data_IF_063637357828
#
_entry.id   IF_063637357828
#
_cell.length_a   1.000
_cell.length_b   1.000
_cell.length_c   1.000
_cell.angle_alpha   90.00
_cell.angle_beta   90.00
_cell.angle_gamma   90.00
#
_symmetry.space_group_name_H-M   'P 1'
#
loop_
_entity.id
_entity.type
_entity.pdbx_description
1 polymer ?
#
# COMPACT_ATOMS: atom_id res chain seq x y z
N UNK A 1 -15.90 5.25 -10.10
CA UNK A 1 -14.80 6.28 -10.22
C UNK A 1 -13.58 5.58 -10.79
N UNK A 2 -12.91 5.25 -11.85
CA UNK A 2 -11.66 4.63 -12.50
C UNK A 2 -10.71 5.72 -12.72
N UNK A 3 -10.88 6.96 -12.28
CA UNK A 3 -10.17 7.88 -12.85
C UNK A 3 -9.21 8.44 -11.39
N UNK A 4 -8.45 8.82 -11.20
CA UNK A 4 -7.30 8.97 -12.06
C UNK A 4 -6.18 7.78 -12.57
N UNK A 5 -6.94 6.62 -11.27
CA UNK A 5 -5.94 5.17 -11.36
C UNK A 5 -5.90 4.83 -13.13
N UNK A 6 -6.82 4.66 -13.90
CA UNK A 6 -6.79 4.20 -15.30
C UNK A 6 -5.39 4.91 -15.91
N UNK A 7 -5.90 6.21 -15.84
CA UNK A 7 -5.01 7.05 -16.83
C UNK A 7 -3.85 7.21 -16.57
N UNK A 8 -3.54 7.03 -15.01
CA UNK A 8 -1.80 6.93 -14.46
C UNK A 8 -0.88 5.56 -14.70
N UNK A 9 -1.67 4.50 -14.78
CA UNK A 9 -1.34 2.90 -15.13
C UNK A 9 -1.04 3.13 -16.82
N UNK A 10 -2.35 4.11 -17.65
CA UNK A 10 -1.39 4.13 -19.19
C UNK A 10 -0.17 5.08 -18.94
N UNK A 11 -0.22 6.25 -18.36
CA UNK A 11 0.40 7.10 -18.85
C UNK A 11 1.57 7.31 -17.66
N UNK A 12 1.23 8.11 -16.57
CA UNK A 12 2.24 8.04 -15.58
C UNK A 12 1.72 9.48 -13.88
N UNK A 13 1.98 9.41 -13.29
CA UNK A 13 1.63 10.52 -12.19
C UNK A 13 2.43 11.73 -12.91
N UNK A 14 1.36 12.72 -12.80
CA UNK A 14 1.85 13.85 -13.50
C UNK A 14 1.71 14.31 -14.78
N UNK A 15 1.43 13.24 -15.56
CA UNK A 15 1.13 13.58 -17.33
C UNK A 15 0.28 14.46 -17.19
N UNK A 16 -0.11 15.31 -18.69
CA UNK A 16 -1.12 15.65 -18.96
C UNK A 16 -2.00 14.99 -19.18
N UNK A 17 -2.51 13.82 -19.20
CA UNK A 17 -3.50 12.85 -19.26
C UNK A 17 -3.97 13.15 -17.89
N UNK A 18 -3.05 12.48 -16.97
CA UNK A 18 -3.09 12.09 -15.80
C UNK A 18 -3.92 13.47 -14.83
N UNK A 19 -3.72 14.48 -15.19
CA UNK A 19 -3.99 15.80 -14.64
C UNK A 19 -5.15 16.13 -15.41
N UNK A 20 -5.88 16.12 -16.78
CA UNK A 20 -6.86 15.84 -17.11
C UNK A 20 -8.33 15.18 -16.68
N UNK A 21 -7.65 13.69 -16.32
CA UNK A 21 -8.32 12.71 -15.70
C UNK A 21 -9.04 13.34 -14.04
N UNK A 22 -7.57 13.95 -13.49
CA UNK A 22 -8.23 14.39 -11.89
C UNK A 22 -9.02 15.57 -11.96
N UNK A 23 -8.95 16.77 -12.95
CA UNK A 23 -9.95 17.72 -13.48
C UNK A 23 -11.12 17.02 -14.03
N UNK A 24 -11.71 15.97 -14.50
CA UNK A 24 -12.51 15.48 -14.65
C UNK A 24 -13.22 15.16 -13.70
N UNK A 25 -12.41 13.85 -12.66
CA UNK A 25 -13.13 13.96 -11.42
C UNK A 25 -13.41 14.69 -10.88
N UNK A 26 -12.94 16.33 -10.60
CA UNK A 26 -13.05 17.58 -9.89
C UNK A 26 -14.77 17.95 -10.20
N UNK A 27 -14.43 18.26 -11.97
CA UNK A 27 -15.54 18.47 -12.44
C UNK A 27 -17.06 17.74 -12.41
N UNK A 28 -16.78 16.94 -12.16
CA UNK A 28 -17.79 15.57 -11.31
C UNK A 28 -18.13 15.90 -10.54
N UNK A 29 -17.23 15.56 -9.24
CA UNK A 29 -17.74 16.18 -8.04
C UNK A 29 -18.21 17.12 -7.68
N UNK A 30 -18.33 18.47 -8.94
CA UNK A 30 -18.96 19.76 -8.93
C UNK A 30 -20.31 19.43 -8.95
N UNK A 31 -20.69 18.78 -10.15
CA UNK A 31 -21.54 18.35 -10.34
C UNK A 31 -22.44 17.49 -9.24
N UNK A 32 -22.12 16.52 -8.56
CA UNK A 32 -22.78 16.42 -7.70
C UNK A 32 -22.68 17.09 -6.35
N UNK A 33 -22.45 17.94 -6.08
CA UNK A 33 -22.48 19.04 -4.88
C UNK A 33 -23.57 20.17 -4.99
N UNK A 34 -23.27 20.49 -7.01
CA UNK A 34 -24.47 20.91 -7.67
C UNK A 34 -26.13 20.72 -7.47
N UNK A 35 -25.44 19.39 -7.14
CA UNK A 35 -27.16 18.61 -7.04
C UNK A 35 -27.73 18.74 -6.11
N UNK A 36 -26.85 18.71 -4.25
CA UNK A 36 -27.06 18.73 -3.41
C UNK A 36 -27.75 19.98 -2.97
N UNK A 37 -27.20 20.70 -3.72
CA UNK A 37 -27.44 22.53 -3.64
C UNK A 37 -29.04 22.50 -4.02
N UNK A 38 -29.28 22.09 -5.24
CA UNK A 38 -30.85 22.19 -6.14
C UNK A 38 -31.39 21.48 -5.01
N UNK A 39 -30.89 20.07 -4.51
CA UNK A 39 -32.32 19.72 -3.53
C UNK A 39 -32.26 20.44 -2.03
N UNK A 40 -31.48 21.66 -1.88
CA UNK A 40 -30.82 21.81 -0.64
C UNK A 40 -30.62 21.19 0.79
N UNK A 41 -30.20 20.02 0.27
CA UNK A 41 -29.50 18.95 1.34
C UNK A 41 -28.03 18.96 1.55
N UNK A 42 -27.29 20.16 0.94
CA UNK A 42 -25.87 20.51 1.48
C UNK A 42 -25.40 20.97 2.55
N UNK A 43 -26.45 21.46 3.44
CA UNK A 43 -26.44 21.70 4.65
C UNK A 43 -26.50 20.76 5.67
N UNK A 44 -27.04 19.41 5.21
CA UNK A 44 -27.50 18.48 5.99
C UNK A 44 -26.50 17.18 5.50
N UNK A 45 -25.88 16.86 4.55
CA UNK A 45 -25.37 15.84 4.09
C UNK A 45 -24.10 16.04 4.32
N UNK A 46 -22.70 15.39 4.76
CA UNK A 46 -21.39 15.32 5.12
C UNK A 46 -21.02 14.11 3.73
N UNK A 47 -19.65 14.89 3.18
CA UNK A 47 -19.08 14.38 2.12
C UNK A 47 -17.93 13.46 2.32
N UNK A 48 -17.46 12.54 2.30
CA UNK A 48 -16.05 12.09 2.08
C UNK A 48 -15.49 11.63 1.07
N UNK A 49 -14.56 12.04 0.79
CA UNK A 49 -13.77 12.32 -0.88
C UNK A 49 -12.69 11.24 -0.50
N UNK A 50 -12.47 9.70 -0.94
CA UNK A 50 -11.24 8.91 -0.48
C UNK A 50 -10.47 8.77 -1.57
N UNK A 51 -10.01 8.11 -1.54
CA UNK A 51 -8.83 7.36 -1.95
C UNK A 51 -8.48 6.03 -1.50
N UNK A 52 -8.20 4.74 -2.35
CA UNK A 52 -7.68 3.55 -1.77
C UNK A 52 -6.38 3.85 -1.93
N UNK A 53 -5.68 4.26 -2.34
CA UNK A 53 -4.46 4.23 -2.75
C UNK A 53 -3.45 5.73 -3.39
N UNK A 54 -2.30 5.90 -3.22
CA UNK A 54 -1.42 6.79 -4.08
C UNK A 54 -0.81 5.78 -5.20
N UNK A 55 0.07 6.90 -6.25
CA UNK A 55 1.07 6.13 -6.97
C UNK A 55 2.45 6.48 -7.23
N UNK A 56 2.81 5.74 -7.54
CA UNK A 56 4.63 5.36 -8.36
C UNK A 56 4.46 5.51 -9.55
N UNK A 57 5.75 6.10 -9.91
CA UNK A 57 6.00 5.65 -11.85
C UNK A 57 7.33 4.49 -11.83
N UNK A 58 7.07 3.61 -12.36
CA UNK A 58 7.97 2.32 -12.70
C UNK A 58 9.29 2.91 -13.24
N UNK A 59 10.11 1.92 -12.70
CA UNK A 59 11.45 2.57 -12.72
C UNK A 59 12.05 1.53 -14.23
N UNK A 60 11.55 -0.15 -13.93
CA UNK A 60 11.55 -0.99 -14.92
C UNK A 60 10.69 -1.90 -14.20
N UNK A 61 11.00 -2.89 -15.36
CA UNK A 61 9.77 -4.44 -15.08
C UNK A 61 10.51 -5.14 -14.71
N UNK A 62 10.36 -6.20 -13.76
CA UNK A 62 11.28 -7.64 -13.65
C UNK A 62 10.61 -8.65 -14.12
N UNK A 63 10.86 -9.18 -15.09
CA UNK A 63 10.85 -10.46 -15.24
C UNK A 63 10.88 -12.01 -14.09
N UNK A 64 10.55 -11.51 -12.89
CA UNK A 64 10.44 -12.11 -11.88
C UNK A 64 10.63 -13.73 -12.23
N UNK A 65 9.27 -14.68 -13.20
CA UNK A 65 9.41 -15.81 -13.30
C UNK A 65 10.70 -16.28 -14.00
N UNK A 66 10.93 -15.26 -14.78
CA UNK A 66 12.40 -15.68 -15.51
C UNK A 66 14.04 -15.80 -14.83
N UNK A 67 14.08 -15.33 -13.77
CA UNK A 67 14.66 -14.61 -13.05
C UNK A 67 15.07 -16.14 -11.93
N UNK A 68 13.96 -16.61 -12.09
CA UNK A 68 13.81 -17.30 -10.32
C UNK A 68 14.14 -18.81 -11.45
N UNK A 69 13.79 -18.85 -12.46
CA UNK A 69 13.96 -20.12 -13.43
C UNK A 69 15.42 -20.08 -13.70
N UNK A 70 16.07 -19.36 -14.21
CA UNK A 70 17.44 -19.19 -14.14
C UNK A 70 18.26 -19.22 -13.19
N UNK A 71 17.75 -19.33 -11.58
CA UNK A 71 18.46 -19.85 -10.94
C UNK A 71 17.91 -21.05 -10.19
N UNK A 72 17.27 -21.42 -10.83
CA UNK A 72 16.70 -23.26 -10.62
C UNK A 72 15.62 -23.06 -9.85
N UNK A 73 14.85 -22.19 -9.73
CA UNK A 73 13.43 -22.63 -9.00
C UNK A 73 12.51 -22.90 -10.00
N UNK A 74 11.70 -23.56 -9.87
CA UNK A 74 10.35 -24.13 -10.74
C UNK A 74 8.87 -22.47 -10.61
N UNK A 75 9.62 -22.21 -11.05
CA UNK A 75 8.49 -20.58 -11.01
C UNK A 75 7.63 -20.61 -11.93
N UNK A 76 5.86 -20.12 -11.69
CA UNK A 76 5.29 -20.54 -12.68
C UNK A 76 4.30 -19.04 -11.99
N UNK A 77 3.33 -18.72 -13.41
CA UNK A 77 2.25 -17.62 -13.12
C UNK A 77 1.04 -18.22 -13.73
N UNK A 78 0.76 -19.51 -14.04
CA UNK A 78 -0.17 -20.06 -14.07
C UNK A 78 -0.09 -21.92 -13.54
N UNK A 79 -1.10 -22.98 -13.79
CA UNK A 79 -0.62 -23.91 -13.71
C UNK A 79 -1.35 -24.53 -14.83
N UNK A 80 -1.40 -25.40 -15.77
CA UNK A 80 -2.02 -25.96 -16.42
C UNK A 80 -2.49 -27.59 -16.39
N UNK A 81 -1.53 -27.71 -15.29
CA UNK A 81 -1.68 -29.36 -14.85
C UNK A 81 -1.78 -29.06 -12.98
N UNK A 82 -2.05 -30.29 -12.75
CA UNK A 82 -2.23 -30.26 -11.30
C UNK A 82 -0.68 -29.76 -10.79
N UNK A 83 -0.61 -28.86 -9.82
CA UNK A 83 0.76 -28.37 -9.25
C UNK A 83 1.68 -29.14 -8.02
N UNK A 84 2.77 -29.36 -8.38
CA UNK A 84 3.74 -30.43 -7.53
C UNK A 84 4.27 -29.68 -6.43
N UNK A 85 4.43 -30.69 -5.40
CA UNK A 85 5.17 -30.04 -4.32
C UNK A 85 6.57 -29.39 -4.87
N UNK A 86 7.05 -27.95 -4.40
CA UNK A 86 8.16 -27.53 -4.84
C UNK A 86 8.41 -26.65 -5.91
N UNK A 87 6.98 -26.41 -6.84
CA UNK A 87 6.08 -25.40 -7.52
C UNK A 87 6.33 -23.92 -6.50
N UNK A 88 6.30 -22.84 -7.72
CA UNK A 88 6.10 -21.55 -6.55
C UNK A 88 5.56 -21.01 -7.82
N UNK A 89 4.09 -21.00 -7.62
CA UNK A 89 3.01 -20.05 -7.81
C UNK A 89 3.58 -18.21 -7.23
N UNK A 90 3.56 -17.40 -8.69
CA UNK A 90 3.70 -16.09 -8.26
C UNK A 90 2.41 -15.65 -8.91
N UNK A 91 2.14 -14.44 -8.25
CA UNK A 91 0.62 -13.39 -8.28
C UNK A 91 1.19 -12.02 -8.12
N UNK A 92 1.43 -11.31 -9.67
CA UNK A 92 2.20 -10.29 -9.78
C UNK A 92 0.87 -9.15 -9.35
N UNK A 93 1.28 -8.18 -8.54
CA UNK A 93 0.18 -7.39 -8.08
C UNK A 93 0.88 -5.95 -8.82
N UNK A 94 1.31 -5.83 -9.80
CA UNK A 94 2.37 -4.20 -10.20
C UNK A 94 3.43 -3.84 -8.89
N UNK A 95 3.57 -3.32 -7.91
CA UNK A 95 4.75 -2.84 -6.87
C UNK A 95 4.57 -4.35 -5.80
N UNK A 96 4.16 -5.09 -6.29
CA UNK A 96 4.46 -6.53 -5.20
C UNK A 96 4.15 -7.74 -5.69
N UNK A 97 4.67 -8.80 -5.42
CA UNK A 97 4.63 -9.97 -5.65
C UNK A 97 4.32 -10.99 -4.80
N UNK A 98 3.20 -11.77 -4.77
CA UNK A 98 3.11 -13.38 -3.89
C UNK A 98 3.63 -14.01 -4.10
N UNK A 99 4.20 -14.96 -3.28
CA UNK A 99 4.70 -16.34 -3.57
C UNK A 99 3.77 -17.52 -3.40
N UNK A 100 2.98 -18.40 -3.82
CA UNK A 100 2.52 -19.65 -3.59
C UNK A 100 3.31 -21.00 -3.46
N UNK A 101 3.88 -21.25 -2.22
CA UNK A 101 5.35 -22.64 -2.59
C UNK A 101 4.11 -23.51 -2.15
N UNK A 102 3.77 -24.82 -2.91
CA UNK A 102 2.73 -25.52 -2.93
C UNK A 102 3.56 -26.89 -2.37
N UNK A 103 2.92 -27.06 -1.56
CA UNK A 103 3.24 -27.97 -0.26
C UNK A 103 3.83 -27.09 0.76
N UNK A 104 4.32 -26.03 0.83
CA UNK A 104 4.67 -25.34 1.86
C UNK A 104 6.22 -25.68 2.32
N UNK A 105 6.85 -26.14 1.45
CA UNK A 105 8.14 -26.49 1.73
C UNK A 105 8.92 -25.08 2.25
N UNK A 106 9.07 -25.73 3.39
CA UNK A 106 10.14 -24.71 4.10
C UNK A 106 12.06 -24.20 3.63
N UNK A 107 12.34 -25.68 3.24
CA UNK A 107 13.65 -25.66 2.69
C UNK A 107 13.18 -24.14 1.48
N UNK A 108 12.39 -24.93 0.68
CA UNK A 108 12.38 -24.02 -0.47
C UNK A 108 12.21 -22.69 -0.57
N UNK A 109 11.64 -22.47 0.79
CA UNK A 109 10.61 -21.36 1.27
C UNK A 109 12.23 -20.25 1.98
N UNK A 110 13.05 -20.71 2.46
CA UNK A 110 14.50 -20.30 2.96
C UNK A 110 15.03 -20.25 1.92
N UNK A 111 15.23 -20.99 0.77
CA UNK A 111 16.04 -20.90 -0.15
C UNK A 111 15.62 -19.32 -1.03
N UNK A 112 14.40 -19.44 -1.43
CA UNK A 112 13.72 -18.66 -1.94
C UNK A 112 13.91 -17.12 -1.17
N UNK A 113 13.65 -17.12 -0.08
CA UNK A 113 13.91 -15.49 0.77
C UNK A 113 15.70 -15.15 0.73
N UNK A 114 16.63 -16.51 1.03
CA UNK A 114 17.89 -15.74 0.89
C UNK A 114 18.32 -15.41 -0.90
N UNK A 115 17.51 -16.01 -1.75
CA UNK A 115 17.98 -15.28 -3.16
C UNK A 115 16.89 -13.98 -3.47
N UNK A 116 15.84 -13.68 -2.59
CA UNK A 116 15.33 -12.53 -2.84
C UNK A 116 15.81 -11.39 -1.75
N UNK A 117 17.12 -11.96 -0.67
CA UNK A 117 17.36 -10.90 0.02
C UNK A 117 18.42 -10.49 -0.77
N UNK A 118 19.08 -10.93 -1.52
CA UNK A 118 20.38 -10.54 -2.66
C UNK A 118 19.84 -10.17 -4.14
N UNK A 119 19.26 -9.80 -4.46
CA UNK A 119 18.56 -9.37 -5.09
C UNK A 119 18.22 -7.60 -5.17
N UNK A 120 18.48 -6.75 -6.38
CA UNK A 120 18.81 -5.32 -6.29
C UNK A 120 17.35 -4.53 -6.53
N UNK A 121 16.07 -5.56 -6.67
CA UNK A 121 14.93 -5.29 -6.38
C UNK A 121 13.77 -5.17 -5.56
N UNK A 122 14.51 -6.26 -4.24
CA UNK A 122 13.44 -6.19 -3.11
C UNK A 122 13.79 -5.19 -2.46
N UNK A 123 12.49 -4.69 -1.89
CA UNK A 123 12.05 -3.60 -0.64
C UNK A 123 12.04 -4.18 0.29
N UNK A 124 10.68 -4.55 0.67
CA UNK A 124 9.89 -5.29 2.05
C UNK A 124 9.92 -7.07 1.37
N UNK A 125 10.54 -8.03 2.71
CA UNK A 125 9.95 -9.02 2.23
C UNK A 125 9.18 -9.47 3.96
N UNK A 126 7.73 -9.91 3.56
CA UNK A 126 6.85 -10.75 4.04
C UNK A 126 6.40 -12.05 4.57
N UNK A 127 6.66 -12.66 5.77
CA UNK A 127 6.72 -14.37 5.47
C UNK A 127 5.84 -14.86 6.11
N UNK A 128 4.65 -16.11 5.99
CA UNK A 128 3.80 -16.96 6.59
C UNK A 128 4.72 -17.24 7.74
N UNK A 129 5.71 -17.86 7.67
CA UNK A 129 6.26 -18.15 8.68
C UNK A 129 7.66 -17.10 9.34
N UNK A 130 8.18 -16.77 10.76
CA UNK A 130 9.20 -15.85 10.71
C UNK A 130 10.30 -16.29 10.42
N UNK A 131 11.07 -15.47 9.12
CA UNK A 131 12.52 -16.32 8.86
C UNK A 131 13.48 -14.80 9.13
N UNK A 132 14.86 -15.51 9.07
CA UNK A 132 15.65 -14.59 9.66
C UNK A 132 15.65 -12.84 8.55
N UNK A 133 15.75 -12.32 8.95
CA UNK A 133 15.67 -10.36 8.06
C UNK A 133 14.50 -10.15 6.89
N UNK A 134 13.50 -10.92 7.69
CA UNK A 134 12.02 -11.29 6.77
C UNK A 134 10.93 -10.24 8.04
N UNK A 135 9.90 -9.83 7.26
CA UNK A 135 8.92 -9.45 8.75
C UNK A 135 7.54 -10.54 8.62
N UNK A 136 6.86 -10.59 9.80
CA UNK A 136 5.82 -11.68 9.49
C UNK A 136 4.19 -10.86 8.96
N UNK A 137 3.38 -11.44 8.10
CA UNK A 137 2.11 -11.36 7.28
C UNK A 137 1.49 -10.54 8.53
N UNK A 138 1.33 -10.89 9.27
CA UNK A 138 0.40 -10.25 11.02
C UNK A 138 0.99 -8.49 10.69
N UNK A 139 2.50 -8.23 10.69
CA UNK A 139 3.03 -7.01 10.68
C UNK A 139 2.59 -6.26 9.89
N UNK A 140 1.58 -6.75 8.75
CA UNK A 140 1.39 -5.88 7.40
C UNK A 140 0.06 -6.10 7.24
N UNK A 141 -0.67 -6.58 8.58
CA UNK A 141 -2.22 -6.87 8.28
C UNK A 141 -2.85 -8.13 7.23
N UNK A 142 -1.83 -8.62 6.41
CA UNK A 142 -1.89 -9.41 5.66
C UNK A 142 -2.45 -11.09 5.68
N UNK A 143 -2.55 -11.78 6.88
CA UNK A 143 -2.43 -12.68 7.66
C UNK A 143 -3.54 -13.02 6.99
N UNK A 144 -3.59 -14.26 6.67
CA UNK A 144 -4.77 -15.13 6.60
C UNK A 144 -5.00 -16.45 6.15
N UNK A 145 -6.11 -17.36 6.36
CA UNK A 145 -5.74 -18.97 5.63
C UNK A 145 -4.96 -18.72 4.34
N UNK A 146 -5.40 -18.32 3.58
CA UNK A 146 -5.43 -18.20 2.28
C UNK A 146 -3.71 -17.44 1.27
N UNK A 147 -2.79 -16.77 2.42
CA UNK A 147 -1.84 -16.09 2.38
C UNK A 147 -1.26 -16.82 1.88
N UNK A 148 -0.15 -15.99 0.70
CA UNK A 148 1.33 -16.62 0.47
C UNK A 148 1.78 -17.72 1.52
N UNK A 149 3.18 -17.84 0.85
CA UNK A 149 4.10 -18.22 1.97
C UNK A 149 4.99 -16.83 2.39
N UNK A 150 5.47 -16.16 0.86
CA UNK A 150 6.30 -14.99 1.24
C UNK A 150 5.37 -13.77 0.32
N UNK A 151 5.12 -12.68 0.54
CA UNK A 151 5.10 -11.31 0.09
C UNK A 151 6.25 -10.53 -0.07
N UNK A 152 6.49 -10.06 -1.24
CA UNK A 152 7.54 -8.70 -1.53
C UNK A 152 7.28 -7.96 -2.40
N UNK A 153 6.86 -6.72 -1.58
CA UNK A 153 7.21 -4.92 -2.00
C UNK A 153 8.70 -5.05 -2.73
N UNK A 154 8.08 -4.42 -4.28
CA UNK A 154 9.42 -3.64 -4.37
C UNK A 154 10.16 -2.87 -3.95
N UNK A 155 11.69 -2.86 -4.28
CA UNK A 155 12.13 -1.20 -3.99
C UNK A 155 11.93 -0.27 -4.69
N UNK A 156 12.10 1.00 -3.60
CA UNK A 156 11.55 2.40 -4.21
C UNK A 156 12.08 3.48 -4.09
N UNK A 157 12.31 4.61 -4.45
CA UNK A 157 12.63 5.74 -4.57
C UNK A 157 12.47 7.50 -4.55
N UNK A 158 13.34 8.38 -4.25
CA UNK A 158 12.39 9.66 -4.46
C UNK A 158 13.08 9.98 -5.88
N UNK A 159 12.90 9.25 -6.74
CA UNK A 159 13.85 9.89 -7.99
C UNK A 159 12.28 10.78 -8.80
N UNK A 160 12.77 11.70 -9.22
CA UNK A 160 11.67 12.06 -10.49
C UNK A 160 11.43 11.35 -11.36
N UNK A 161 10.50 11.42 -11.81
CA UNK A 161 9.87 10.76 -13.03
C UNK A 161 10.03 11.71 -14.05
N UNK A 162 9.57 11.87 -15.52
CA UNK A 162 9.60 12.49 -16.56
C UNK A 162 9.28 13.92 -16.64
N UNK A 163 7.85 13.91 -15.11
CA UNK A 163 6.74 14.82 -15.30
C UNK A 163 7.34 15.88 -13.92
N UNK A 164 8.51 15.68 -13.30
CA UNK A 164 9.02 16.33 -12.59
C UNK A 164 8.39 15.65 -11.24
N UNK A 165 7.17 14.27 -11.01
CA UNK A 165 6.56 13.76 -9.74
C UNK A 165 7.74 12.89 -9.01
N UNK A 166 7.48 12.80 -7.85
CA UNK A 166 8.65 11.98 -7.01
C UNK A 166 7.77 11.04 -6.83
N UNK A 167 8.50 9.32 -6.93
CA UNK A 167 8.33 8.02 -6.73
C UNK A 167 8.14 7.16 -7.73
N UNK A 168 9.53 6.46 -7.56
CA UNK A 168 9.87 5.22 -8.58
C UNK A 168 10.01 3.95 -7.73
N UNK A 169 9.68 3.17 -8.72
CA UNK A 169 9.25 1.44 -7.99
C UNK A 169 9.75 0.86 -9.09
N UNK A 170 10.12 -0.15 -8.61
CA UNK A 170 10.24 -1.48 -9.41
C UNK A 170 8.82 -1.96 -9.50
N UNK A 171 8.23 -2.79 -10.67
CA UNK A 171 7.06 -3.55 -10.63
C UNK A 171 7.66 -5.02 -11.17
N UNK A 172 6.38 -5.55 -11.47
CA UNK A 172 6.49 -7.21 -12.03
C UNK A 172 6.09 -6.91 -13.59
N UNK A 173 5.84 -8.42 -13.96
CA UNK A 173 6.42 -8.40 -15.45
C UNK A 173 4.99 -7.91 -16.40
N UNK A 174 4.35 -7.60 -15.62
CA UNK A 174 2.75 -7.13 -16.61
C UNK A 174 2.81 -5.87 -16.50
N UNK A 175 3.91 -4.98 -16.14
CA UNK A 175 3.67 -3.39 -16.32
C UNK A 175 5.12 -2.84 -16.83
N UNK A 176 4.63 -1.76 -17.61
CA UNK A 176 5.95 -0.96 -18.86
C UNK A 176 6.59 -0.26 -17.55
N UNK A 177 8.10 0.46 -18.22
CA UNK A 177 8.59 1.28 -17.69
C UNK A 177 8.18 2.69 -17.82
N UNK A 178 8.16 3.78 -17.15
CA UNK A 178 7.76 4.78 -17.37
C UNK A 178 6.45 5.27 -17.28
N UNK A 179 5.70 4.37 -17.14
CA UNK A 179 4.10 4.12 -16.87
C UNK A 179 4.32 4.07 -15.12
N UNK A 180 2.85 4.51 -14.85
CA UNK A 180 2.36 4.01 -13.09
C UNK A 180 1.61 3.14 -12.56
N UNK A 181 2.42 2.40 -11.61
CA UNK A 181 1.40 1.62 -10.85
C UNK A 181 1.65 1.90 -9.07
N UNK A 182 1.22 1.00 -8.36
CA UNK A 182 1.10 0.89 -6.94
C UNK A 182 1.45 -0.06 -6.36
N UNK A 183 0.85 -0.44 -5.16
CA UNK A 183 0.55 -1.22 -4.56
C UNK A 183 2.03 -2.44 -3.81
N UNK A 184 3.02 -1.26 -3.62
CA UNK A 184 4.56 -1.30 -2.84
C UNK A 184 3.81 -0.63 -1.49
N UNK A 185 5.40 -0.69 -1.01
CA UNK A 185 5.30 -0.23 0.21
C UNK A 185 6.20 1.81 0.44
N UNK A 186 6.01 1.94 -0.88
CA UNK A 186 6.70 3.48 -1.13
C UNK A 186 5.21 4.84 -0.68
N UNK A 187 5.99 5.58 0.01
CA UNK A 187 5.12 6.51 0.93
C UNK A 187 4.24 7.01 -0.30
N UNK A 188 4.37 7.48 -1.59
CA UNK A 188 3.68 7.58 -2.34
C UNK A 188 2.61 6.92 -2.78
N UNK A 189 2.50 5.22 -2.58
CA UNK A 189 1.52 4.88 -3.08
C UNK A 189 0.71 4.18 -1.37
N UNK A 190 1.38 4.36 -0.27
CA UNK A 190 0.12 4.32 0.74
C UNK A 190 -0.28 5.49 1.34
N UNK A 191 0.07 6.73 0.99
CA UNK A 191 -0.38 8.36 1.39
C UNK A 191 -1.23 8.36 0.20
N UNK A 192 -2.28 8.18 0.67
CA UNK A 192 -3.77 8.83 0.01
C UNK A 192 -4.67 9.66 0.05
N UNK A 193 -5.38 9.97 -0.15
CA UNK A 193 -6.61 11.01 0.11
C UNK A 193 -7.86 11.07 0.86
N UNK A 194 -8.61 11.75 1.96
CA UNK A 194 -8.87 11.68 2.78
C UNK A 194 -9.49 13.30 2.93
N UNK A 195 -10.49 13.71 1.99
CA UNK A 195 -11.23 15.19 2.69
C UNK A 195 -12.95 14.72 2.76
N UNK A 196 -12.88 15.33 3.99
CA UNK A 196 -14.41 15.62 4.80
C UNK A 196 -14.97 16.61 4.85
N UNK A 197 -16.08 16.92 4.21
CA UNK A 197 -17.01 18.34 4.47
C UNK A 197 -18.24 18.29 4.34
N UNK A 198 -19.33 18.74 5.85
CA UNK A 198 -20.61 18.98 5.95
C UNK A 198 -20.41 19.56 7.32
N UNK A 199 -22.16 19.29 7.96
CA UNK A 199 -21.98 20.11 9.36
C UNK A 199 -21.58 19.24 10.43
N UNK A 200 -20.73 18.01 10.26
CA UNK A 200 -20.15 17.34 11.59
C UNK A 200 -18.97 17.51 11.14
N UNK A 201 -18.20 18.17 10.14
CA UNK A 201 -16.81 18.63 10.36
C UNK A 201 -16.53 20.08 10.12
N UNK A 202 -14.70 20.21 10.91
CA UNK A 202 -14.61 21.25 11.38
C UNK A 202 -14.49 21.91 9.96
N UNK A 203 -14.39 23.21 9.78
CA UNK A 203 -14.60 23.96 8.30
C UNK A 203 -12.94 24.37 8.10
N UNK A 204 -11.58 24.33 6.76
CA UNK A 204 -10.94 25.30 6.60
C UNK A 204 -9.21 24.40 7.63
N UNK A 205 -9.59 23.53 7.84
CA UNK A 205 -8.66 22.69 9.01
C UNK A 205 -7.85 21.69 7.83
N UNK A 206 -6.62 21.45 8.19
CA UNK A 206 -5.65 20.32 8.13
C UNK A 206 -5.32 19.38 9.17
N UNK A 207 -5.51 18.09 9.19
CA UNK A 207 -5.67 17.39 9.75
C UNK A 207 -4.18 16.51 10.07
N UNK A 208 -2.72 16.71 10.85
CA UNK A 208 -1.72 15.75 9.98
C UNK A 208 -2.15 14.65 11.02
N UNK A 209 -2.86 13.98 11.93
CA UNK A 209 -3.07 13.00 12.71
C UNK A 209 -3.02 11.66 11.76
N UNK A 210 -2.10 10.57 11.49
CA UNK A 210 -2.62 9.37 10.88
C UNK A 210 -3.83 8.98 10.73
N UNK A 211 -4.39 8.76 9.49
CA UNK A 211 -5.56 8.19 9.22
C UNK A 211 -4.90 7.06 7.95
N UNK A 212 -6.38 6.49 7.63
CA UNK A 212 -7.09 5.33 6.53
C UNK A 212 -8.12 5.43 6.68
N UNK A 213 -8.16 4.05 5.27
CA UNK A 213 -9.86 4.22 4.93
C UNK A 213 -10.66 3.38 5.92
N UNK A 214 -9.99 2.36 7.00
CA UNK A 214 -10.32 1.59 8.32
C UNK A 214 -10.99 2.81 9.26
N UNK A 215 -10.75 4.09 9.07
CA UNK A 215 -11.30 4.83 10.15
C UNK A 215 -12.41 5.46 9.16
N UNK A 216 -12.69 5.64 8.04
CA UNK A 216 -14.29 6.24 7.74
C UNK A 216 -15.66 5.35 7.73
N UNK A 217 -15.59 3.95 8.16
CA UNK A 217 -16.92 3.41 8.89
C UNK A 217 -16.97 3.84 10.36
N UNK A 218 -16.46 3.89 11.11
CA UNK A 218 -16.42 4.19 12.27
C UNK A 218 -16.78 5.77 12.40
N UNK A 219 -16.26 6.39 11.43
CA UNK A 219 -16.91 7.48 11.56
C UNK A 219 -18.09 8.09 11.19
N UNK A 220 -18.53 7.47 10.01
CA UNK A 220 -19.90 7.51 9.66
C UNK A 220 -21.26 6.83 10.56
N UNK A 221 -20.89 5.49 10.96
CA UNK A 221 -21.29 5.35 12.09
C UNK A 221 -21.32 6.11 13.23
N UNK A 222 -20.64 6.97 13.84
CA UNK A 222 -20.36 8.13 14.65
C UNK A 222 -21.56 8.93 14.23
N UNK A 223 -21.18 9.51 13.17
CA UNK A 223 -22.01 10.75 12.45
C UNK A 223 -23.88 10.17 12.55
N UNK A 224 -23.78 9.39 12.02
CA UNK A 224 -25.24 8.18 12.18
C UNK A 224 -25.87 7.87 13.69
N UNK A 225 -25.17 8.32 14.91
CA UNK A 225 -25.43 7.39 15.80
C UNK A 225 -25.85 5.73 16.11
N UNK A 226 -24.81 5.17 14.96
CA UNK A 226 -25.38 3.84 15.33
C UNK A 226 -24.10 3.00 15.86
N UNK A 227 -24.60 2.30 16.71
CA UNK A 227 -23.41 1.42 17.62
C UNK A 227 -22.93 0.69 16.66
N UNK A 228 -21.93 0.00 16.42
CA UNK A 228 -20.81 -0.74 15.81
C UNK A 228 -21.16 -1.88 16.87
N UNK A 229 -21.59 -3.28 16.14
CA UNK A 229 -21.93 -4.76 16.34
C UNK A 229 -20.42 -5.46 17.17
N UNK A 230 -19.35 -5.09 16.69
CA UNK A 230 -17.79 -5.44 16.68
C UNK A 230 -16.74 -3.98 16.97
N UNK A 231 -15.95 -4.50 17.97
CA UNK A 231 -14.81 -4.02 17.35
C UNK A 231 -14.24 -3.73 15.96
N UNK A 232 -14.16 -2.51 15.63
CA UNK A 232 -13.23 -1.90 14.44
C UNK A 232 -11.86 -2.15 14.45
N UNK A 233 -11.23 -2.13 13.25
CA UNK A 233 -9.75 -1.93 13.54
C UNK A 233 -9.12 -0.39 13.20
N UNK A 234 -10.46 0.31 12.89
CA UNK A 234 -10.10 1.74 12.74
C UNK A 234 -10.58 2.82 13.89
N UNK A 235 -10.80 4.00 13.79
CA UNK A 235 -11.08 4.67 14.80
C UNK A 235 -12.10 5.99 14.24
N UNK A 236 -12.80 6.39 15.31
CA UNK A 236 -13.18 7.56 15.12
C UNK A 236 -12.78 9.15 14.83
N UNK A 237 -12.27 9.79 13.46
CA UNK A 237 -12.01 10.76 13.44
C UNK A 237 -12.26 11.74 14.47
N UNK A 238 -12.17 11.83 15.10
CA UNK A 238 -13.09 12.68 16.03
C UNK A 238 -12.62 14.28 16.37
N UNK A 239 -11.19 13.95 16.16
CA UNK A 239 -10.47 15.27 15.95
C UNK A 239 -10.60 16.51 14.86
N UNK A 240 -11.79 15.74 13.74
CA UNK A 240 -12.15 16.95 12.56
C UNK A 240 -13.63 16.98 12.81
N UNK A 241 -14.03 16.94 13.82
CA UNK A 241 -15.55 17.04 14.27
C UNK A 241 -15.89 18.16 15.30
N UNK A 242 -17.02 18.90 14.60
CA UNK A 242 -17.13 20.03 15.18
C UNK A 242 -17.75 20.08 16.78
N UNK A 243 -18.42 19.23 17.48
CA UNK A 243 -19.31 18.88 18.68
C UNK A 243 -18.89 18.41 19.24
N UNK A 244 -17.09 17.67 18.75
CA UNK A 244 -16.74 16.44 19.80
C UNK A 244 -15.47 17.24 20.84
N UNK A 245 -16.05 17.31 21.98
CA UNK A 245 -14.95 18.03 23.48
C UNK A 245 -13.36 17.55 22.71
N UNK A 246 -12.16 18.55 22.99
CA UNK A 246 -11.45 18.34 23.06
C UNK A 246 -10.46 17.25 23.68
N UNK A 247 -11.08 15.86 23.97
CA UNK A 247 -10.38 14.75 24.27
C UNK A 247 -9.29 14.47 22.64
N UNK A 248 -9.99 14.62 22.03
CA UNK A 248 -8.60 14.69 20.71
C UNK A 248 -7.55 15.84 20.58
N UNK A 249 -7.56 16.58 21.47
CA UNK A 249 -6.15 17.15 22.08
C UNK A 249 -4.92 16.39 22.47
N UNK A 250 -5.59 15.09 23.13
CA UNK A 250 -4.70 14.14 24.07
C UNK A 250 -4.61 13.28 22.90
N UNK A 251 -4.73 12.62 21.46
CA UNK A 251 -4.14 11.90 20.92
C UNK A 251 -2.80 12.56 20.03
N UNK A 252 -1.81 11.63 20.90
CA UNK A 252 -0.56 11.68 19.98
C UNK A 252 -0.14 10.65 18.95
N UNK A 253 0.48 11.12 17.93
CA UNK A 253 0.47 9.84 16.85
C UNK A 253 2.03 8.93 17.51
N UNK A 254 2.36 8.00 17.46
CA UNK A 254 3.56 7.23 18.32
C UNK A 254 3.93 6.50 16.54
N UNK A 255 5.08 7.17 15.96
CA UNK A 255 5.72 6.57 15.03
C UNK A 255 6.77 5.38 15.70
N UNK A 256 6.81 4.57 14.53
CA UNK A 256 8.27 3.58 15.12
C UNK A 256 8.65 3.08 13.73
N UNK A 257 9.76 3.12 14.31
CA UNK A 257 10.77 2.12 12.42
C UNK A 257 11.08 1.16 13.02
N UNK A 258 10.69 0.01 12.31
CA UNK A 258 10.87 -1.57 12.41
C UNK A 258 11.68 -2.06 11.16
N UNK A 259 12.98 -2.72 12.17
CA UNK A 259 14.18 -3.50 11.71
C UNK A 259 14.57 -5.02 11.36
N UNK A 260 14.75 -5.47 9.96
CA UNK A 260 14.98 -6.36 9.94
C UNK A 260 16.56 -6.50 9.18
N UNK A 261 16.93 -7.84 9.39
CA UNK A 261 18.46 -7.55 8.59
C UNK A 261 19.10 -9.22 8.70
N UNK A 262 19.62 -9.51 7.77
CA UNK A 262 20.24 -11.00 7.53
C UNK A 262 21.77 -10.67 6.65
N UNK A 263 22.65 -11.62 7.54
CA UNK A 263 23.97 -11.18 7.37
C UNK A 263 24.47 -12.65 6.43
N UNK A 264 24.81 -12.29 5.33
CA UNK A 264 24.85 -13.28 4.30
C UNK A 264 26.40 -13.32 4.20
N UNK A 265 26.80 -14.55 3.24
CA UNK A 265 28.51 -14.63 3.26
C UNK A 265 28.47 -13.54 2.31
N UNK A 266 27.74 -13.18 0.89
CA UNK A 266 27.99 -12.35 0.17
C UNK A 266 27.59 -11.00 0.28
N UNK A 267 27.17 -10.22 1.76
CA UNK A 267 26.44 -9.39 2.22
C UNK A 267 25.34 -9.02 2.98
N UNK A 268 24.89 -7.72 3.25
CA UNK A 268 23.80 -7.94 4.20
C UNK A 268 22.71 -7.69 3.93
N UNK A 269 21.65 -8.25 4.17
CA UNK A 269 20.47 -7.71 4.20
C UNK A 269 19.97 -6.85 4.78
N UNK A 270 19.20 -5.50 4.76
CA UNK A 270 18.09 -4.55 5.51
C UNK A 270 16.78 -4.78 4.90
N UNK A 271 16.29 -4.39 5.73
CA UNK A 271 14.87 -3.93 5.87
C UNK A 271 14.43 -3.44 6.65
N UNK A 272 13.30 -2.41 6.53
CA UNK A 272 13.05 -1.16 7.44
C UNK A 272 10.89 -0.92 6.91
N UNK A 273 10.52 -1.22 8.16
CA UNK A 273 9.11 -0.20 8.37
C UNK A 273 8.53 0.51 9.40
N UNK A 274 8.56 1.44 8.91
CA UNK A 274 8.06 2.04 9.43
C UNK A 274 6.36 2.40 9.70
N UNK A 275 6.00 2.31 10.40
CA UNK A 275 4.02 2.38 11.28
C UNK A 275 3.79 3.54 11.88
N UNK A 276 2.66 3.87 11.77
CA UNK A 276 1.97 5.44 12.93
C UNK A 276 1.32 4.46 13.95
N UNK A 277 0.87 4.99 14.85
CA UNK A 277 -0.56 4.60 15.80
C UNK A 277 -0.69 5.99 15.89
N UNK A 278 -2.38 5.61 16.76
CA UNK A 278 -3.10 6.76 16.90
C UNK A 278 -4.14 5.82 17.91
N UNK A 279 -3.94 6.34 19.33
CA UNK A 279 -4.79 5.19 20.01
C UNK A 279 -4.49 3.67 20.16
N UNK A 280 -5.43 3.02 19.84
CA UNK A 280 -5.04 1.39 19.40
C UNK A 280 -4.99 1.26 18.05
N UNK A 281 -5.32 2.16 17.18
CA UNK A 281 -5.20 2.15 15.55
C UNK A 281 -3.53 2.26 14.92
N UNK A 282 -3.36 1.14 13.84
CA UNK A 282 -2.29 1.01 13.21
C UNK A 282 -2.00 1.61 11.97
N UNK A 283 -1.20 2.30 11.62
CA UNK A 283 -1.29 2.66 9.72
C UNK A 283 0.42 2.19 9.51
N UNK A 284 0.30 1.63 8.32
CA UNK A 284 1.33 1.50 7.72
C UNK A 284 2.25 3.16 6.88
N UNK A 285 3.09 3.32 7.04
CA UNK A 285 3.61 4.34 6.22
C UNK A 285 3.94 4.30 4.94
N UNK A 286 5.84 3.32 5.00
CA UNK A 286 6.02 3.49 4.23
C UNK A 286 7.09 1.90 4.75
N UNK A 287 7.56 1.52 3.94
CA UNK A 287 8.75 0.18 3.57
C UNK A 287 9.79 -0.43 3.04
N UNK A 288 10.95 -0.67 3.00
CA UNK A 288 11.60 -0.09 1.58
C UNK A 288 13.43 -0.97 2.23
N UNK A 289 13.78 -1.69 1.28
CA UNK A 289 15.61 -2.75 1.75
C UNK A 289 16.48 -2.78 0.72
N UNK A 290 16.98 -3.01 1.22
CA UNK A 290 18.52 -3.43 0.34
C UNK A 290 19.38 -3.84 0.52
N UNK A 291 20.03 -4.84 -0.44
CA UNK A 291 21.36 -5.95 0.10
C UNK A 291 22.36 -4.95 -0.01
N UNK A 292 23.19 -5.12 1.11
CA UNK A 292 24.61 -4.63 0.91
C UNK A 292 25.59 -5.26 0.71
N UNK A 293 26.31 -5.87 -0.84
CA UNK A 293 27.43 -6.77 -1.10
C UNK A 293 28.84 -6.18 -0.47
N UNK A 294 29.00 -7.65 0.58
CA UNK A 294 30.51 -7.44 0.88
C UNK A 294 31.63 -6.39 0.10
N UNK A 295 32.59 -5.75 0.91
CA UNK A 295 33.43 -4.91 -0.25
C UNK A 295 34.83 -6.37 0.02
#
# INVERSE_FOLDING_TARGET
>A
LGEPDLTQHESAPGAPAALTAIKSADENLAAVLSALDRQKARETTDLFVVSDHGFSTIRRSIDLRKILNDAGFSAKTQFTDEPKTGDIMLAGNGGSVLFYVIGHDETLTRRLIEFLQQSDFAGVIFTRNPLQGTFALEQAMIQNYHAPDVVMAFRWNDSKNQFGVPGMIDADWQRAAGKGTHATLSRFDMHNTLIAAGPDFRRGEVDDLPTGNIDVTPTILQILGIKASAQMDGRILSEAMVNRDRAASELKPEVKTIEGSNDLPSGRWRQTLKVSRVGSTLYLDEGNGAFVPKR
#
